data_IF_834645032174
#
_entry.id   IF_834645032174
#
_cell.length_a   1.000
_cell.length_b   1.000
_cell.length_c   1.000
_cell.angle_alpha   90.00
_cell.angle_beta   90.00
_cell.angle_gamma   90.00
#
_symmetry.space_group_name_H-M   'P 1'
#
loop_
_entity.id
_entity.type
_entity.pdbx_description
1 polymer ?
#
# COMPACT_ATOMS: atom_id res chain seq x y z
N UNK A 1 1.52 -6.64 19.37
CA UNK A 1 2.06 -6.38 17.94
C UNK A 1 1.47 -7.53 17.70
N UNK A 2 0.43 -7.04 16.29
CA UNK A 2 -0.23 -8.27 15.31
C UNK A 2 1.16 -8.43 14.70
N UNK A 3 1.25 -9.53 13.88
CA UNK A 3 2.11 -10.00 12.42
C UNK A 3 1.27 -10.85 11.39
N UNK A 4 1.05 -10.76 10.54
CA UNK A 4 0.17 -11.16 9.31
C UNK A 4 0.97 -11.44 8.04
N UNK A 5 0.51 -12.17 7.43
CA UNK A 5 0.69 -12.16 6.12
C UNK A 5 -0.43 -12.44 5.11
N UNK A 6 -0.14 -11.63 3.96
CA UNK A 6 -1.60 -11.20 2.41
C UNK A 6 -0.06 -11.71 1.09
N UNK A 7 -0.65 -12.92 0.78
CA UNK A 7 -0.42 -12.85 -0.83
C UNK A 7 -1.26 -12.36 -1.64
N UNK A 8 -1.08 -12.02 -2.94
CA UNK A 8 -1.64 -12.01 -3.97
C UNK A 8 -1.26 -12.30 -5.12
N UNK A 9 -2.08 -13.20 -5.94
CA UNK A 9 -1.66 -13.54 -7.37
C UNK A 9 -2.82 -13.03 -8.17
N UNK A 10 -1.86 -12.08 -9.50
CA UNK A 10 -3.02 -11.40 -9.98
C UNK A 10 -2.81 -11.93 -11.67
N UNK A 11 -4.04 -11.46 -12.42
CA UNK A 11 -3.81 -11.90 -13.85
C UNK A 11 -4.47 -10.82 -14.27
N UNK A 12 -3.64 -9.88 -15.55
CA UNK A 12 -3.94 -8.93 -15.81
C UNK A 12 -3.64 -8.82 -17.47
N UNK A 13 -5.06 -8.04 -17.93
CA UNK A 13 -4.78 -8.31 -19.77
C UNK A 13 -3.53 -7.32 -19.92
N UNK A 14 -2.47 -7.56 -20.98
CA UNK A 14 -1.38 -6.96 -21.62
C UNK A 14 -2.18 -5.45 -22.27
N UNK A 15 -3.15 -4.81 -22.18
CA UNK A 15 -3.69 -4.06 -22.35
C UNK A 15 -3.84 -2.83 -21.55
N UNK A 16 -3.65 -3.63 -19.77
CA UNK A 16 -4.01 -2.60 -18.56
C UNK A 16 -2.39 -2.43 -18.01
N UNK A 17 -1.88 -4.09 -18.05
CA UNK A 17 -0.33 -3.73 -17.34
C UNK A 17 0.57 -4.44 -18.55
N UNK A 18 1.72 -4.38 -18.85
CA UNK A 18 2.28 -4.87 -19.88
C UNK A 18 3.26 -6.48 -19.00
N UNK A 19 3.26 -6.52 -17.82
CA UNK A 19 2.86 -7.86 -16.90
C UNK A 19 1.99 -8.26 -16.23
N UNK A 20 1.48 -9.57 -16.81
CA UNK A 20 0.45 -10.09 -16.96
C UNK A 20 0.31 -10.62 -16.09
N UNK A 21 1.05 -11.66 -15.27
CA UNK A 21 0.78 -12.78 -14.20
C UNK A 21 2.39 -12.02 -13.09
N UNK A 22 1.62 -11.86 -12.02
CA UNK A 22 2.57 -10.48 -11.12
C UNK A 22 1.86 -11.64 -9.83
N UNK A 23 2.62 -12.14 -8.69
CA UNK A 23 2.68 -12.16 -7.31
C UNK A 23 3.39 -11.33 -6.38
N UNK A 24 2.68 -11.08 -5.15
CA UNK A 24 2.85 -10.42 -4.69
C UNK A 24 2.51 -10.87 -2.99
N UNK A 25 3.68 -10.94 -2.22
CA UNK A 25 3.71 -11.40 -0.54
C UNK A 25 4.11 -9.66 0.41
N UNK A 26 3.27 -9.52 0.98
CA UNK A 26 2.93 -8.82 1.81
C UNK A 26 3.05 -8.96 3.13
N UNK A 27 4.15 -9.32 4.19
CA UNK A 27 3.99 -9.60 5.64
C UNK A 27 3.46 -8.02 6.37
N UNK A 28 2.85 -8.04 7.34
CA UNK A 28 2.11 -6.75 7.92
C UNK A 28 2.60 -6.78 9.22
N UNK A 29 3.35 -5.96 9.93
CA UNK A 29 3.83 -5.96 11.38
C UNK A 29 2.95 -4.49 11.80
N UNK A 30 1.96 -4.66 12.28
CA UNK A 30 1.36 -3.88 13.05
C UNK A 30 1.27 -3.63 14.78
N UNK A 31 0.95 -2.92 14.74
CA UNK A 31 1.11 -2.57 16.69
C UNK A 31 -0.34 -1.01 16.90
N UNK A 32 -1.59 -1.42 17.72
CA UNK A 32 -2.08 -0.48 18.20
C UNK A 32 -2.17 -0.45 19.49
N UNK A 33 -1.44 0.89 20.01
CA UNK A 33 -0.83 1.30 21.66
C UNK A 33 -2.13 2.16 22.00
N UNK A 34 -3.23 2.33 22.91
CA UNK A 34 -4.07 2.64 22.79
C UNK A 34 -5.12 3.66 21.76
N UNK A 35 -4.98 4.96 21.81
CA UNK A 35 -5.63 5.95 20.08
C UNK A 35 -4.30 5.70 19.07
N UNK A 36 -3.10 5.64 19.69
CA UNK A 36 -2.32 5.03 18.37
C UNK A 36 -1.97 4.25 17.17
N UNK A 37 -2.17 3.87 16.50
CA UNK A 37 -2.13 2.64 15.64
C UNK A 37 -0.74 2.73 14.37
N UNK A 38 0.08 2.12 14.78
CA UNK A 38 1.23 1.62 13.08
C UNK A 38 1.25 0.40 12.14
N UNK A 39 1.33 0.38 11.38
CA UNK A 39 1.61 -0.51 10.43
C UNK A 39 2.78 -0.68 9.86
N UNK A 40 3.71 -1.77 9.19
CA UNK A 40 4.94 -1.54 8.49
C UNK A 40 4.83 -2.94 7.64
N UNK A 41 4.80 -2.62 6.42
CA UNK A 41 4.67 -4.14 5.22
C UNK A 41 5.09 -3.85 4.26
N UNK A 42 6.21 -4.31 4.31
CA UNK A 42 7.92 -4.71 3.85
C UNK A 42 7.63 -5.74 2.34
N UNK A 43 6.38 -4.84 1.26
CA UNK A 43 5.68 -5.65 0.17
C UNK A 43 6.98 -6.31 -0.67
N UNK A 44 7.11 -7.02 -1.18
CA UNK A 44 7.98 -7.74 -2.32
C UNK A 44 7.11 -8.33 -3.60
N UNK A 45 7.37 -8.11 -4.64
CA UNK A 45 6.51 -8.50 -5.66
C UNK A 45 7.64 -8.99 -7.01
N UNK A 46 6.67 -9.84 -7.64
CA UNK A 46 7.19 -9.92 -8.98
C UNK A 46 6.15 -10.51 -9.83
N UNK A 47 6.91 -10.14 -11.73
CA UNK A 47 6.75 -10.25 -12.42
C UNK A 47 6.69 -11.87 -12.61
N UNK A 48 5.98 -13.02 -13.55
CA UNK A 48 5.82 -14.20 -13.99
C UNK A 48 6.21 -14.00 -15.96
N UNK A 49 5.25 -12.77 -16.09
CA UNK A 49 5.20 -13.12 -17.51
C UNK A 49 4.81 -11.32 -17.60
N UNK A 50 6.12 -10.95 -18.75
CA UNK A 50 6.30 -9.70 -19.62
C UNK A 50 7.72 -8.91 -19.15
N UNK A 51 7.77 -8.01 -19.62
CA UNK A 51 8.92 -7.12 -19.60
C UNK A 51 9.94 -7.04 -18.20
N UNK A 52 9.08 -6.81 -17.10
CA UNK A 52 9.91 -6.81 -15.89
C UNK A 52 10.37 -8.06 -15.14
N UNK A 53 9.82 -9.72 -15.84
CA UNK A 53 10.32 -10.61 -15.68
C UNK A 53 12.39 -10.86 -15.21
N UNK A 54 12.88 -9.98 -16.20
CA UNK A 54 14.03 -9.85 -15.81
C UNK A 54 14.67 -9.36 -14.11
N UNK A 55 13.84 -8.18 -13.80
CA UNK A 55 14.37 -7.49 -12.54
C UNK A 55 13.61 -8.56 -11.52
N UNK A 56 12.90 -9.46 -11.40
CA UNK A 56 13.05 -10.13 -9.96
C UNK A 56 12.34 -9.86 -9.48
N UNK A 57 12.36 -9.81 -8.12
CA UNK A 57 11.58 -9.24 -6.95
C UNK A 57 12.02 -7.59 -6.51
N UNK A 58 10.54 -6.97 -6.80
CA UNK A 58 10.74 -5.61 -6.53
C UNK A 58 10.51 -5.19 -5.00
N UNK A 59 11.07 -4.51 -4.69
CA UNK A 59 10.67 -4.12 -3.13
C UNK A 59 9.80 -2.71 -3.31
N UNK A 60 8.40 -3.18 -2.26
CA UNK A 60 7.71 -1.89 -2.14
C UNK A 60 7.14 -1.64 -0.62
N UNK A 61 7.68 -1.14 0.03
CA UNK A 61 7.44 -1.23 1.70
C UNK A 61 6.21 -0.03 1.88
N UNK A 62 5.51 -0.30 2.58
CA UNK A 62 3.95 0.51 3.17
C UNK A 62 4.47 0.63 4.16
N UNK A 63 4.27 2.03 4.99
CA UNK A 63 4.04 2.41 6.32
C UNK A 63 2.72 3.28 5.86
N UNK A 64 2.16 2.62 7.56
CA UNK A 64 0.61 3.46 7.84
C UNK A 64 0.92 3.78 9.15
N UNK A 65 0.37 5.36 9.54
CA UNK A 65 0.77 5.55 11.03
C UNK A 65 -1.03 6.46 11.31
N UNK A 66 -1.87 5.97 12.34
CA UNK A 66 -2.96 6.66 12.69
C UNK A 66 -3.07 7.52 14.36
N UNK A 67 -4.24 7.93 14.47
CA UNK A 67 -4.39 8.43 15.95
C UNK A 67 -5.81 8.47 15.37
N UNK A 68 -6.40 7.41 16.77
CA UNK A 68 -7.76 7.56 16.81
C UNK A 68 -8.43 8.63 17.28
N UNK A 69 -8.94 9.78 16.80
CA UNK A 69 -9.40 11.15 17.06
C UNK A 69 -10.84 10.76 17.93
N UNK A 70 -11.74 9.79 17.40
CA UNK A 70 -13.41 9.02 18.33
C UNK A 70 -13.09 7.64 18.10
N UNK A 71 -13.86 7.34 18.61
CA UNK A 71 -14.48 5.38 18.22
C UNK A 71 -15.22 5.58 16.63
N UNK A 72 -15.12 6.51 15.68
CA UNK A 72 -15.88 6.73 14.55
C UNK A 72 -14.96 7.17 13.59
N UNK A 73 -13.45 8.23 14.18
CA UNK A 73 -12.89 8.76 13.16
C UNK A 73 -11.12 8.61 14.01
N UNK A 74 -10.00 8.06 12.68
CA UNK A 74 -9.01 8.57 12.57
C UNK A 74 -8.38 8.96 11.80
N UNK A 75 -7.53 9.96 12.29
CA UNK A 75 -6.73 10.76 11.46
C UNK A 75 -5.43 9.86 11.31
N UNK A 76 -4.65 10.28 9.81
CA UNK A 76 -3.02 9.05 9.85
C UNK A 76 -2.93 9.84 8.72
N UNK A 77 -1.51 9.00 8.45
CA UNK A 77 -0.93 8.93 7.18
C UNK A 77 -0.14 7.91 7.13
N UNK A 78 0.00 7.65 5.50
CA UNK A 78 -0.28 6.71 4.28
C UNK A 78 1.56 6.96 3.72
N UNK A 79 2.49 5.85 3.78
CA UNK A 79 3.73 5.90 3.49
C UNK A 79 3.70 5.07 2.11
N UNK A 80 3.90 5.12 1.13
CA UNK A 80 3.86 4.18 -0.25
C UNK A 80 5.15 4.18 -1.13
N UNK A 81 6.44 3.22 -0.75
CA UNK A 81 7.14 3.08 -1.62
C UNK A 81 7.39 2.11 -2.93
N UNK A 82 8.22 2.58 -3.77
CA UNK A 82 8.47 1.88 -4.64
C UNK A 82 10.00 1.37 -4.78
N UNK A 83 10.84 0.87 -4.49
CA UNK A 83 12.35 1.08 -4.42
C UNK A 83 13.04 0.28 -5.79
N UNK A 84 12.38 -0.67 -6.43
CA UNK A 84 12.74 -1.66 -7.57
C UNK A 84 13.33 -2.81 -7.21
N UNK A 85 14.11 -3.68 -7.90
CA UNK A 85 14.59 -4.63 -7.64
C UNK A 85 15.86 -4.91 -6.82
N UNK A 86 15.39 -5.51 -5.80
CA UNK A 86 15.92 -6.13 -4.78
C UNK A 86 17.22 -6.08 -4.61
N UNK A 87 18.39 -6.66 -6.02
CA UNK A 87 19.04 -6.81 -6.62
C UNK A 87 20.17 -5.57 -6.84
N UNK A 88 19.46 -4.37 -6.86
CA UNK A 88 20.20 -2.97 -6.54
C UNK A 88 19.03 -2.11 -6.91
N UNK A 89 18.60 -1.75 -5.81
CA UNK A 89 17.19 -0.63 -5.62
C UNK A 89 18.01 0.53 -6.72
N UNK A 90 16.80 0.87 -7.71
CA UNK A 90 16.86 2.90 -8.77
C UNK A 90 17.40 3.30 -7.89
N UNK A 91 18.35 3.91 -8.83
CA UNK A 91 18.31 5.68 -7.89
C UNK A 91 16.80 6.79 -7.74
N UNK A 92 17.38 7.21 -6.46
CA UNK A 92 15.96 8.09 -5.91
C UNK A 92 15.25 8.75 -6.65
N UNK A 93 15.48 9.19 -8.04
CA UNK A 93 14.71 10.19 -8.77
C UNK A 93 13.41 9.00 -9.52
N UNK A 94 14.31 7.94 -9.75
CA UNK A 94 13.97 6.41 -10.51
C UNK A 94 12.93 5.83 -9.51
N UNK A 95 12.94 5.89 -8.34
CA UNK A 95 12.29 5.42 -6.95
C UNK A 95 10.82 6.24 -7.28
N UNK A 96 9.84 5.87 -6.80
CA UNK A 96 8.40 6.14 -6.56
C UNK A 96 8.34 6.52 -5.07
N UNK A 97 8.24 7.47 -4.15
CA UNK A 97 7.71 7.59 -3.16
C UNK A 97 6.62 8.65 -2.74
N UNK A 98 5.59 8.37 -2.18
CA UNK A 98 4.21 9.17 -1.73
C UNK A 98 3.56 9.02 -0.41
N UNK A 99 3.46 9.80 0.13
CA UNK A 99 2.50 10.40 1.17
C UNK A 99 1.06 10.49 1.21
N UNK A 100 0.57 10.03 2.41
CA UNK A 100 -1.03 10.33 2.06
C UNK A 100 -1.66 10.63 3.32
N UNK A 101 -1.60 12.15 3.95
CA UNK A 101 -2.28 11.87 4.65
C UNK A 101 -3.87 11.50 4.80
N UNK A 102 -4.61 10.82 5.38
CA UNK A 102 -5.71 10.08 5.25
C UNK A 102 -6.46 10.52 6.56
N UNK A 103 -7.98 9.83 6.67
CA UNK A 103 -8.94 9.73 7.39
C UNK A 103 -9.68 8.55 7.39
N UNK A 104 -9.93 8.00 8.59
CA UNK A 104 -10.67 6.35 8.28
C UNK A 104 -12.00 6.87 9.33
N UNK A 105 -12.99 6.35 8.62
CA UNK A 105 -14.00 6.73 8.98
C UNK A 105 -14.67 5.22 9.07
N UNK A 106 -14.90 5.14 10.63
CA UNK A 106 -15.92 3.69 10.96
C UNK A 106 -17.21 4.01 10.78
N UNK A 107 -18.11 4.03 10.35
CA UNK A 107 -19.68 5.21 10.32
C UNK A 107 -20.29 3.72 10.90
N UNK A 108 -19.97 2.87 10.81
CA UNK A 108 -20.73 1.56 11.38
C UNK A 108 -19.93 0.17 11.39
N UNK A 109 -20.63 -0.78 12.25
CA UNK A 109 -19.48 -1.73 12.20
C UNK A 109 -19.73 -2.82 11.08
N UNK A 110 -20.23 -2.27 9.66
CA UNK A 110 -20.03 -3.08 8.55
C UNK A 110 -19.34 -2.02 7.57
N UNK A 111 -19.47 -0.59 7.72
CA UNK A 111 -18.74 -0.06 6.86
C UNK A 111 -17.44 1.25 7.21
N UNK A 112 -16.59 0.70 6.27
CA UNK A 112 -15.13 0.99 6.64
C UNK A 112 -15.27 2.60 5.57
N UNK A 113 -14.68 3.77 5.28
CA UNK A 113 -14.28 4.34 4.76
C UNK A 113 -12.72 4.97 4.84
N UNK A 114 -11.52 5.16 3.91
CA UNK A 114 -10.31 5.47 4.11
C UNK A 114 -9.92 5.98 2.85
N UNK A 115 -9.92 7.24 2.98
CA UNK A 115 -9.72 9.13 1.92
C UNK A 115 -8.16 9.36 2.72
N UNK A 116 -7.88 9.44 1.66
CA UNK A 116 -6.36 9.79 1.45
C UNK A 116 -6.06 10.92 0.20
N UNK A 117 -5.09 11.87 0.03
CA UNK A 117 -4.69 12.77 -0.96
C UNK A 117 -2.99 12.78 -0.83
N UNK A 118 -2.65 11.68 -2.01
CA UNK A 118 -1.31 11.52 -1.65
C UNK A 118 -0.67 12.68 -2.63
N UNK A 119 0.53 12.51 -2.59
CA UNK A 119 1.45 13.84 -2.94
C UNK A 119 2.90 12.71 -3.18
N UNK A 120 2.92 12.94 -4.21
CA UNK A 120 4.30 12.27 -4.88
C UNK A 120 5.86 13.03 -4.45
N UNK A 121 6.99 12.34 -3.51
CA UNK A 121 8.26 13.02 -3.41
C UNK A 121 9.26 12.51 -4.43
N UNK A 122 8.70 12.03 -5.54
CA UNK A 122 10.19 12.06 -6.42
C UNK A 122 9.43 12.26 -8.40
N UNK A 123 10.18 12.33 -9.37
CA UNK A 123 9.53 12.68 -10.47
C UNK A 123 8.98 11.38 -11.34
N UNK A 124 9.47 10.16 -10.12
CA UNK A 124 8.68 8.90 -11.36
C UNK A 124 7.44 8.71 -10.06
N UNK A 125 7.07 9.82 -9.03
CA UNK A 125 5.63 10.00 -8.65
C UNK A 125 4.51 10.65 -9.84
N UNK A 126 2.98 10.15 -9.33
CA UNK A 126 2.02 11.76 -9.76
C UNK A 126 2.19 12.39 -8.30
N UNK A 127 2.14 13.66 -8.99
CA UNK A 127 2.23 15.08 -8.07
C UNK A 127 1.03 14.99 -7.27
N UNK A 128 -0.03 14.68 -7.55
CA UNK A 128 -1.16 14.26 -6.28
C UNK A 128 -1.96 13.26 -6.80
N UNK A 129 -2.76 12.68 -6.11
CA UNK A 129 -3.88 11.60 -6.43
C UNK A 129 -4.07 11.25 -5.12
N UNK A 130 -5.98 11.65 -5.47
CA UNK A 130 -7.00 11.26 -4.28
C UNK A 130 -7.20 9.89 -4.24
N UNK A 131 -7.30 9.31 -3.24
CA UNK A 131 -7.61 7.66 -2.81
C UNK A 131 -8.64 7.40 -2.07
N UNK A 132 -9.48 6.56 -2.56
CA UNK A 132 -10.75 6.56 -1.40
C UNK A 132 -11.04 5.02 -1.46
N UNK A 133 -11.27 4.05 -0.22
CA UNK A 133 -11.12 3.17 -0.26
C UNK A 133 -12.74 2.80 0.53
N UNK A 134 -13.43 1.98 -0.06
CA UNK A 134 -15.24 1.79 0.79
C UNK A 134 -14.66 -0.05 1.27
N UNK A 135 -15.11 0.03 2.03
CA UNK A 135 -15.39 -1.57 2.87
C UNK A 135 -16.55 -1.89 3.35
N UNK A 136 -17.40 -2.96 2.83
CA UNK A 136 -18.39 -3.43 3.22
C UNK A 136 -17.76 -4.80 4.18
N UNK A 137 -18.73 -4.87 5.12
CA UNK A 137 -18.58 -6.65 5.77
C UNK A 137 -19.70 -6.89 5.40
N UNK A 138 -19.89 -8.15 4.87
CA UNK A 138 -20.53 -9.05 4.99
C UNK A 138 -21.02 -10.35 6.13
N UNK A 139 -22.34 -10.00 6.66
CA UNK A 139 -22.67 -11.21 7.48
C UNK A 139 -23.67 -12.72 6.82
N UNK A 140 -22.72 -13.93 6.66
CA UNK A 140 -23.06 -14.75 6.51
C UNK A 140 -23.46 -15.55 7.61
#
# INVERSE_FOLDING_TARGET
VGVSISQEFGYQRPIFSTDTWTWEIRPVIDKKLGRWYWSFNPTADRSFHGPSVRKGFEFSPNFKFSYDLNPKIAAGFEYYGALGPVTGFDPLRDQQQQVFPTIDLNLSPKWEFNLGVGVGMTRSTDHLIAKMILGYRFDF
#
